data_IF_287135461125
#
_entry.id   IF_287135461125
#
_cell.length_a   1.000
_cell.length_b   1.000
_cell.length_c   1.000
_cell.angle_alpha   90.00
_cell.angle_beta   90.00
_cell.angle_gamma   90.00
#
_symmetry.space_group_name_H-M   'P 1'
#
loop_
_entity.id
_entity.type
_entity.pdbx_description
1 polymer ?
#
# COMPACT_ATOMS: atom_id res chain seq x y z
N UNK A 1 -7.84 -6.35 24.70
CA UNK A 1 -7.29 -6.47 23.27
C UNK A 1 -6.72 -4.93 23.50
N UNK A 2 -6.65 -3.99 23.70
CA UNK A 2 -5.94 -2.73 23.99
C UNK A 2 -5.05 -2.32 23.36
N UNK A 3 -4.09 -3.19 22.89
CA UNK A 3 -2.44 -3.33 23.14
C UNK A 3 -1.72 -3.83 21.32
N UNK A 4 -3.21 -4.31 20.82
CA UNK A 4 -2.44 -5.30 19.91
C UNK A 4 -1.94 -4.25 18.60
N UNK A 5 -2.79 -2.99 18.65
CA UNK A 5 -2.23 -2.20 17.49
C UNK A 5 -0.91 -1.53 17.45
N UNK A 6 -0.22 -1.93 19.24
CA UNK A 6 1.29 -1.56 19.00
C UNK A 6 2.63 -2.10 18.24
N UNK A 7 1.95 -3.24 18.41
CA UNK A 7 2.40 -4.54 17.40
C UNK A 7 2.16 -4.42 15.63
N UNK A 8 0.66 -4.61 15.90
CA UNK A 8 0.57 -4.17 14.01
C UNK A 8 0.79 -3.76 13.90
N UNK A 9 0.93 -2.34 13.62
CA UNK A 9 0.92 -1.33 13.16
C UNK A 9 2.78 -1.17 12.51
N UNK A 10 3.17 -1.09 13.35
CA UNK A 10 4.79 -1.00 13.24
C UNK A 10 5.59 -2.31 12.25
N UNK A 11 4.48 -3.31 12.56
CA UNK A 11 4.85 -4.63 11.55
C UNK A 11 4.65 -4.96 10.46
N UNK A 12 3.24 -4.26 10.02
CA UNK A 12 2.30 -3.60 9.10
C UNK A 12 3.42 -2.66 7.93
N UNK A 13 3.73 -2.50 8.70
CA UNK A 13 4.90 -0.97 8.14
C UNK A 13 6.65 -1.52 7.55
N UNK A 14 7.01 -1.97 8.75
CA UNK A 14 8.60 -2.98 8.52
C UNK A 14 8.28 -3.92 7.40
N UNK A 15 6.94 -4.41 7.33
CA UNK A 15 6.86 -5.29 6.06
C UNK A 15 6.85 -5.06 4.92
N UNK A 16 6.15 -4.01 4.86
CA UNK A 16 5.74 -3.08 3.26
C UNK A 16 6.94 -2.45 3.01
N UNK A 17 7.58 -1.61 4.04
CA UNK A 17 8.84 -0.36 3.74
C UNK A 17 9.80 -1.87 3.14
N UNK A 18 10.07 -2.68 4.23
CA UNK A 18 11.52 -3.85 4.12
C UNK A 18 11.14 -4.68 2.48
N UNK A 19 9.77 -4.85 2.01
CA UNK A 19 9.63 -5.35 1.29
C UNK A 19 9.57 -4.83 -0.15
N UNK A 20 9.31 -3.62 -0.34
CA UNK A 20 9.53 -2.72 -0.99
C UNK A 20 11.09 -2.24 -1.44
N UNK A 21 11.95 -1.91 -0.49
CA UNK A 21 13.16 -1.58 -0.49
C UNK A 21 13.98 -2.94 -1.31
N UNK A 22 13.43 -4.09 -0.82
CA UNK A 22 14.16 -5.97 -1.18
C UNK A 22 14.11 -5.75 -2.55
N UNK A 23 12.85 -5.31 -2.90
CA UNK A 23 12.56 -5.69 -3.97
C UNK A 23 13.36 -4.51 -5.44
N UNK A 24 13.19 -3.42 -4.83
CA UNK A 24 13.83 -2.23 -5.44
C UNK A 24 15.46 -2.52 -5.58
N UNK A 25 16.38 -3.34 -5.05
CA UNK A 25 17.50 -3.78 -4.86
C UNK A 25 17.72 -4.50 -5.66
N UNK A 26 16.70 -5.65 -6.37
CA UNK A 26 17.27 -6.88 -6.89
C UNK A 26 18.18 -6.79 -8.39
N UNK A 27 17.61 -5.45 -8.85
CA UNK A 27 18.40 -5.38 -10.22
C UNK A 27 19.54 -4.90 -9.97
N UNK A 28 19.58 -4.29 -9.06
CA UNK A 28 21.50 -3.77 -8.50
C UNK A 28 22.35 -4.88 -7.93
N UNK A 29 21.45 -5.37 -6.84
CA UNK A 29 22.26 -6.55 -6.41
C UNK A 29 22.76 -7.61 -7.71
N UNK A 30 22.39 -7.78 -8.41
CA UNK A 30 22.58 -8.66 -9.95
C UNK A 30 23.30 -7.90 -10.88
N UNK A 31 23.57 -6.73 -10.41
CA UNK A 31 24.80 -5.57 -11.19
C UNK A 31 24.20 -5.27 -12.85
N UNK A 32 22.37 -5.50 -12.56
CA UNK A 32 21.79 -5.12 -13.75
C UNK A 32 21.61 -3.61 -14.04
N UNK A 33 21.57 -3.03 -12.72
CA UNK A 33 21.48 -1.39 -12.43
C UNK A 33 21.47 -0.71 -13.60
N UNK A 34 22.50 -0.90 -14.46
CA UNK A 34 22.65 0.38 -15.90
C UNK A 34 21.92 -0.74 -16.95
N UNK A 35 21.23 -1.85 -17.02
CA UNK A 35 20.41 -1.93 -18.16
C UNK A 35 19.48 -1.91 -17.94
N UNK A 36 18.98 -1.91 -19.82
CA UNK A 36 17.54 -1.47 -20.20
C UNK A 36 16.52 -2.51 -19.69
N UNK A 37 15.42 -2.26 -19.46
CA UNK A 37 14.17 -2.72 -18.38
C UNK A 37 14.53 -4.13 -18.76
N UNK A 38 14.03 -4.17 -20.71
CA UNK A 38 14.02 -5.42 -21.19
C UNK A 38 14.68 -6.42 -21.23
N UNK A 39 16.41 -6.31 -21.29
CA UNK A 39 17.48 -6.77 -21.16
C UNK A 39 17.73 -7.56 -19.79
N UNK A 40 17.35 -6.65 -18.64
CA UNK A 40 17.43 -7.67 -17.51
C UNK A 40 17.08 -9.12 -17.46
N UNK A 41 17.58 -9.79 -16.53
CA UNK A 41 17.44 -11.12 -16.33
C UNK A 41 16.00 -11.67 -15.65
N UNK A 42 15.41 -12.80 -15.29
CA UNK A 42 14.30 -13.46 -14.86
C UNK A 42 14.03 -12.97 -13.26
N UNK A 43 15.00 -12.36 -12.94
CA UNK A 43 14.77 -12.32 -11.30
C UNK A 43 14.47 -11.19 -11.44
N UNK A 44 15.09 -10.09 -12.12
CA UNK A 44 15.43 -8.24 -12.27
C UNK A 44 13.49 -8.14 -12.67
N UNK A 45 13.60 -8.83 -13.36
CA UNK A 45 11.57 -8.67 -14.18
C UNK A 45 11.10 -9.34 -12.83
N UNK A 46 10.98 -10.25 -11.94
CA UNK A 46 10.20 -10.87 -10.68
C UNK A 46 10.17 -9.96 -10.05
N UNK A 47 11.41 -9.12 -9.56
CA UNK A 47 11.39 -7.91 -8.79
C UNK A 47 10.64 -7.06 -9.27
N UNK A 48 10.89 -6.45 -10.69
CA UNK A 48 10.29 -5.02 -10.95
C UNK A 48 8.59 -5.48 -11.14
N UNK A 49 8.06 -6.60 -11.74
CA UNK A 49 7.18 -6.46 -11.89
C UNK A 49 6.34 -6.44 -9.08
N UNK A 50 6.62 -6.78 -8.74
CA UNK A 50 6.93 -6.61 -7.57
C UNK A 50 6.91 -5.22 -6.97
N UNK A 51 8.26 -4.13 -7.43
CA UNK A 51 8.34 -3.30 -7.35
C UNK A 51 7.41 -2.01 -7.76
N UNK A 52 6.72 -2.49 -8.87
CA UNK A 52 5.56 -1.61 -9.73
C UNK A 52 4.19 -1.73 -8.59
N UNK A 53 4.09 -3.13 -7.88
CA UNK A 53 2.98 -3.08 -7.13
C UNK A 53 3.11 -2.52 -5.55
N UNK A 54 4.69 -3.19 -5.33
CA UNK A 54 5.41 -2.21 -3.82
C UNK A 54 5.34 -0.79 -3.48
N UNK A 55 5.64 0.13 -5.08
CA UNK A 55 5.17 1.23 -4.87
C UNK A 55 4.59 1.92 -5.22
N UNK A 56 3.60 1.56 -5.43
CA UNK A 56 2.50 2.21 -5.76
C UNK A 56 1.47 2.89 -4.91
N UNK A 57 1.25 4.29 -4.80
CA UNK A 57 0.41 4.85 -3.71
C UNK A 57 -0.90 4.31 -3.28
N UNK A 58 -1.48 3.50 -3.66
CA UNK A 58 -2.39 2.66 -3.71
C UNK A 58 -2.69 1.37 -2.26
N UNK A 59 -1.33 0.82 -2.72
CA UNK A 59 -1.20 -0.12 -1.67
C UNK A 59 -0.37 0.24 -0.31
N UNK A 60 0.42 1.49 -0.44
CA UNK A 60 0.79 2.01 0.97
C UNK A 60 -0.63 2.30 1.25
N UNK A 61 -1.73 3.01 0.90
CA UNK A 61 -2.95 3.35 1.35
C UNK A 61 -3.63 2.12 1.57
N UNK A 62 -4.13 1.61 1.26
CA UNK A 62 -4.27 -0.28 1.35
C UNK A 62 -3.77 -0.71 2.70
N UNK A 63 -2.48 -0.37 3.07
CA UNK A 63 -1.92 -0.98 4.30
C UNK A 63 -2.35 -0.36 5.52
N UNK A 64 -2.64 1.42 5.10
CA UNK A 64 -2.93 1.95 6.58
C UNK A 64 -4.40 1.73 6.71
N UNK A 65 -5.44 1.44 5.41
CA UNK A 65 -6.55 1.21 5.72
C UNK A 65 -6.91 -0.10 6.51
N UNK A 66 -5.87 -0.97 5.81
CA UNK A 66 -6.05 -2.17 6.86
C UNK A 66 -5.76 -2.50 7.75
N UNK A 67 -4.38 -2.15 8.72
CA UNK A 67 -4.33 -1.69 9.97
C UNK A 67 -5.28 -0.99 10.27
N UNK A 68 -5.68 0.14 9.98
CA UNK A 68 -6.94 0.56 10.88
C UNK A 68 -8.13 0.06 10.77
N UNK A 69 -8.74 -0.65 10.09
CA UNK A 69 -9.90 -2.03 9.82
C UNK A 69 -9.22 -2.74 10.92
N UNK A 70 -7.97 -3.46 10.83
CA UNK A 70 -7.59 -4.10 12.26
C UNK A 70 -8.37 -4.42 13.75
N UNK A 71 -7.60 -2.78 14.20
CA UNK A 71 -7.58 -2.40 15.06
C UNK A 71 -8.79 -1.72 15.94
N UNK A 72 -9.61 -1.01 14.72
CA UNK A 72 -10.78 -0.93 15.25
C UNK A 72 -11.71 -1.20 16.21
N UNK A 73 -11.50 -1.66 17.68
CA UNK A 73 -12.80 -2.30 18.33
C UNK A 73 -13.84 -0.79 18.57
N UNK A 74 -14.72 -1.18 19.22
CA UNK A 74 -16.25 -0.98 19.41
C UNK A 74 -15.67 0.87 20.59
N UNK A 75 -15.11 0.78 21.35
CA UNK A 75 -14.68 1.88 22.80
C UNK A 75 -14.26 3.27 21.79
N UNK A 76 -13.25 3.38 21.14
CA UNK A 76 -12.28 4.24 20.03
C UNK A 76 -12.02 3.95 18.59
N UNK A 77 -12.64 3.32 17.95
CA UNK A 77 -12.62 2.82 16.37
C UNK A 77 -11.65 3.91 15.69
N UNK A 78 -11.75 4.98 15.41
CA UNK A 78 -11.41 6.36 14.85
C UNK A 78 -10.21 6.55 15.68
N UNK A 79 -9.62 7.15 16.73
CA UNK A 79 -8.41 7.59 17.20
C UNK A 79 -7.64 6.54 16.94
N UNK A 80 -7.69 5.14 17.10
CA UNK A 80 -7.30 4.34 17.43
C UNK A 80 -6.64 4.04 16.01
N UNK A 81 -7.65 3.49 15.01
CA UNK A 81 -7.31 3.57 13.71
C UNK A 81 -6.35 4.57 13.09
N UNK A 82 -6.58 6.00 13.52
CA UNK A 82 -6.39 6.67 12.66
C UNK A 82 -4.75 6.53 13.32
N UNK A 83 -4.18 6.91 14.43
CA UNK A 83 -3.26 6.70 14.75
C UNK A 83 -2.05 5.32 14.27
N UNK A 84 -2.90 4.33 14.26
CA UNK A 84 -2.49 2.72 13.44
C UNK A 84 -1.84 3.15 12.23
N UNK A 85 -2.93 3.86 11.35
CA UNK A 85 -2.46 4.03 10.42
C UNK A 85 -1.51 4.88 9.90
N UNK A 86 -1.39 6.16 10.80
CA UNK A 86 -0.17 7.32 10.95
C UNK A 86 1.04 6.16 10.81
N UNK A 87 1.10 5.57 12.04
CA UNK A 87 2.54 4.72 12.64
C UNK A 87 2.78 3.77 11.48
N UNK A 88 1.57 3.21 10.53
CA UNK A 88 2.40 2.03 9.68
C UNK A 88 2.81 2.82 8.46
N UNK A 89 2.49 3.84 8.19
CA UNK A 89 3.24 5.06 7.15
C UNK A 89 4.61 4.93 6.95
N UNK A 90 3.99 6.00 8.73
CA UNK A 90 5.81 6.76 9.40
C UNK A 90 6.68 5.56 9.42
N UNK A 91 6.45 4.36 10.06
CA UNK A 91 7.77 2.78 9.34
C UNK A 91 7.62 2.54 8.69
N UNK A 92 6.64 2.20 8.04
CA UNK A 92 7.14 1.58 6.40
C UNK A 92 8.04 3.07 5.72
N UNK A 93 8.12 4.35 5.61
CA UNK A 93 8.32 4.94 4.99
C UNK A 93 9.99 4.99 5.88
N UNK A 94 10.42 5.14 6.86
CA UNK A 94 11.75 4.94 7.42
C UNK A 94 12.11 4.07 7.48
N UNK A 95 11.36 2.84 7.17
CA UNK A 95 12.72 1.35 7.19
C UNK A 95 12.95 1.21 5.64
N UNK A 96 11.91 1.84 4.46
CA UNK A 96 12.24 1.85 3.16
C UNK A 96 13.32 2.78 3.00
N UNK A 97 12.99 4.35 3.25
CA UNK A 97 14.19 4.95 3.01
C UNK A 97 15.47 4.04 4.11
N UNK A 98 15.48 4.05 5.01
CA UNK A 98 16.24 3.35 5.97
C UNK A 98 17.49 2.06 5.49
N UNK A 99 16.67 1.47 4.69
CA UNK A 99 17.49 0.61 3.58
C UNK A 99 18.07 0.94 2.72
N UNK A 100 17.30 1.98 1.54
CA UNK A 100 17.59 2.63 0.70
C UNK A 100 19.00 3.32 0.99
N UNK A 101 19.11 4.10 1.90
CA UNK A 101 19.84 5.12 2.67
C UNK A 101 21.65 4.03 3.22
N UNK A 102 21.15 3.16 3.32
CA UNK A 102 22.13 1.77 3.76
C UNK A 102 22.50 0.89 2.11
N UNK A 103 22.07 0.77 1.95
CA UNK A 103 22.67 0.16 0.12
C UNK A 103 23.14 1.30 -0.95
N UNK A 104 22.67 2.49 -0.95
CA UNK A 104 22.73 3.39 -1.78
C UNK A 104 23.46 5.01 -1.86
N UNK A 105 23.40 5.08 -0.11
CA UNK A 105 23.67 6.52 0.45
C UNK A 105 23.11 7.70 -0.48
N UNK A 106 22.10 7.52 -1.17
CA UNK A 106 21.37 8.51 -1.63
C UNK A 106 20.78 9.87 -0.78
N UNK A 107 20.44 10.67 -0.83
CA UNK A 107 20.66 12.04 0.40
C UNK A 107 19.25 11.96 0.50
N UNK A 108 19.16 12.39 1.96
CA UNK A 108 17.58 12.40 2.45
C UNK A 108 16.83 13.29 2.27
N UNK A 109 16.77 14.03 1.52
CA UNK A 109 15.61 15.52 0.69
C UNK A 109 14.17 14.88 0.35
N UNK A 110 13.99 14.15 0.08
CA UNK A 110 12.83 12.98 -0.30
C UNK A 110 12.15 12.75 0.88
N UNK A 111 12.86 12.11 1.72
CA UNK A 111 12.15 11.48 3.10
C UNK A 111 11.03 12.76 3.62
N UNK A 112 11.55 13.61 3.90
CA UNK A 112 11.11 14.29 4.96
C UNK A 112 9.45 14.85 4.04
N UNK A 113 9.43 14.68 2.29
CA UNK A 113 8.13 14.81 1.70
C UNK A 113 7.93 13.90 2.29
N UNK A 114 8.00 12.20 2.08
CA UNK A 114 6.86 11.41 2.38
C UNK A 114 6.48 11.41 3.90
N UNK A 115 7.53 11.58 5.13
CA UNK A 115 6.99 11.95 6.02
C UNK A 115 5.78 12.26 6.56
N UNK A 116 5.84 13.89 5.71
CA UNK A 116 4.43 14.81 5.91
C UNK A 116 3.59 13.78 5.37
N UNK A 117 4.11 13.59 4.59
CA UNK A 117 2.76 12.12 3.28
C UNK A 117 2.21 11.64 4.78
N UNK A 118 2.65 10.98 4.98
CA UNK A 118 2.58 9.66 6.17
C UNK A 118 1.99 10.11 7.52
N UNK A 119 2.14 11.81 7.84
CA UNK A 119 1.54 12.35 9.37
C UNK A 119 0.27 13.12 8.05
N UNK A 120 0.24 13.35 6.75
CA UNK A 120 -1.02 13.96 6.87
C UNK A 120 -1.91 12.73 6.27
N UNK A 121 -1.58 11.55 5.50
CA UNK A 121 -2.64 10.92 4.53
C UNK A 121 -2.88 9.41 6.00
N UNK A 122 -2.37 9.17 6.41
CA UNK A 122 -2.02 8.03 7.73
C UNK A 122 -3.47 8.38 8.34
N UNK A 123 -3.74 9.12 9.23
CA UNK A 123 -4.81 9.35 9.90
C UNK A 123 -6.00 9.44 9.26
N UNK A 124 -6.30 9.91 8.27
CA UNK A 124 -7.45 9.66 7.26
C UNK A 124 -7.93 8.53 6.82
N UNK A 125 -6.69 7.82 6.31
CA UNK A 125 -6.97 6.54 5.53
C UNK A 125 -6.76 5.64 6.88
N UNK A 126 -6.21 5.88 7.94
CA UNK A 126 -7.00 4.87 9.17
C UNK A 126 -8.57 4.68 9.39
N UNK A 127 -8.44 6.04 9.90
CA UNK A 127 -10.34 6.50 9.72
C UNK A 127 -11.34 5.69 8.90
N UNK A 128 -10.62 5.70 7.50
CA UNK A 128 -11.57 5.13 6.43
C UNK A 128 -11.42 3.55 6.89
N UNK A 129 -10.40 2.84 7.28
CA UNK A 129 -10.24 1.75 7.49
C UNK A 129 -11.19 1.35 8.89
N UNK A 130 -11.69 1.82 9.73
CA UNK A 130 -12.96 2.19 10.74
C UNK A 130 -14.28 2.04 10.06
N UNK A 131 -14.27 2.93 9.03
CA UNK A 131 -15.37 3.67 8.49
C UNK A 131 -15.50 2.00 8.05
N UNK A 132 -14.88 1.41 7.17
CA UNK A 132 -15.18 -0.12 6.66
C UNK A 132 -16.30 -0.90 7.68
N UNK A 133 -16.06 -0.95 9.05
CA UNK A 133 -17.17 -1.76 9.64
C UNK A 133 -18.56 -1.15 9.77
N UNK A 134 -18.54 0.19 9.56
CA UNK A 134 -19.79 0.69 9.85
C UNK A 134 -21.01 -0.13 8.70
N UNK A 135 -22.24 -0.18 9.19
CA UNK A 135 -23.20 -0.52 8.28
C UNK A 135 -23.75 0.41 7.40
N UNK A 136 -24.25 -0.28 5.86
CA UNK A 136 -24.73 0.88 5.19
C UNK A 136 -23.69 1.36 4.55
N UNK A 137 -23.93 2.71 3.60
CA UNK A 137 -23.25 3.38 2.85
C UNK A 137 -22.07 3.67 3.18
N UNK A 138 -21.82 4.38 4.01
CA UNK A 138 -20.51 4.89 4.31
C UNK A 138 -19.41 3.61 4.68
N UNK A 139 -19.88 2.53 5.03
CA UNK A 139 -19.23 1.18 5.21
C UNK A 139 -18.78 0.52 3.96
N UNK A 140 -19.24 1.00 3.27
CA UNK A 140 -19.38 0.68 1.51
C UNK A 140 -18.54 0.90 0.97
N UNK A 141 -19.11 2.73 0.77
CA UNK A 141 -17.79 4.01 0.28
C UNK A 141 -16.47 3.61 1.04
N UNK A 142 -16.20 3.65 2.21
CA UNK A 142 -15.08 3.04 2.63
C UNK A 142 -13.76 2.03 2.03
N UNK A 143 -15.03 0.52 2.13
CA UNK A 143 -14.47 -0.21 1.66
C UNK A 143 -13.70 -0.38 -0.01
N UNK A 144 -14.48 0.88 -0.59
CA UNK A 144 -14.18 0.87 -2.17
C UNK A 144 -13.15 1.83 -2.26
N UNK A 145 -12.44 2.76 -1.57
CA UNK A 145 -11.11 3.17 -1.37
C UNK A 145 -10.13 3.18 -1.71
N UNK A 146 -9.69 1.74 -1.84
CA UNK A 146 -8.82 1.32 -1.96
C UNK A 146 -8.96 0.60 -3.13
N UNK A 147 -9.72 -0.47 -3.67
CA UNK A 147 -10.37 -0.90 -5.31
C UNK A 147 -10.07 -0.09 -6.11
N UNK A 148 -10.80 1.06 -5.88
CA UNK A 148 -11.09 2.72 -6.46
C UNK A 148 -9.59 3.08 -6.96
N UNK A 149 -8.62 3.77 -5.78
CA UNK A 149 -7.74 4.06 -5.97
C UNK A 149 -6.51 2.91 -6.50
N UNK A 150 -6.41 1.65 -6.59
CA UNK A 150 -5.46 0.59 -7.68
C UNK A 150 -6.06 1.39 -8.60
N UNK A 151 -7.31 0.85 -8.94
CA UNK A 151 -7.79 1.45 -10.59
C UNK A 151 -7.34 2.39 -11.31
N UNK A 152 -7.52 3.48 -10.47
CA UNK A 152 -7.15 5.03 -10.67
C UNK A 152 -6.04 5.17 -10.84
N UNK A 153 -4.97 4.56 -9.89
CA UNK A 153 -3.58 4.69 -10.09
C UNK A 153 -2.79 4.01 -11.65
N UNK A 154 -3.38 2.94 -11.72
CA UNK A 154 -3.17 2.54 -13.37
C UNK A 154 -3.63 3.20 -14.31
N UNK A 155 -4.45 3.91 -14.17
CA UNK A 155 -4.54 4.64 -15.21
C UNK A 155 -4.07 6.45 -15.37
N UNK A 156 -3.84 6.95 -13.84
CA UNK A 156 -3.20 8.21 -13.87
C UNK A 156 -1.62 8.26 -14.10
N UNK A 157 -1.15 6.35 -13.22
CA UNK A 157 0.61 6.48 -13.47
C UNK A 157 0.52 5.41 -14.19
N UNK A 158 0.50 4.70 -15.59
CA UNK A 158 0.64 3.69 -16.00
C UNK A 158 1.84 3.25 -15.56
N UNK A 159 2.29 2.29 -15.75
CA UNK A 159 4.07 1.31 -15.77
C UNK A 159 4.55 1.89 -16.59
N UNK A 160 5.65 2.06 -16.66
CA UNK A 160 6.38 2.57 -17.24
C UNK A 160 6.76 1.78 -18.69
N UNK A 161 6.29 2.15 -20.17
CA UNK A 161 6.36 1.40 -21.53
C UNK A 161 7.22 0.45 -22.19
N UNK A 162 8.68 0.99 -21.60
CA UNK A 162 9.48 0.24 -21.58
C UNK A 162 9.87 -1.41 -20.58
N UNK A 163 8.86 -1.41 -19.98
CA UNK A 163 8.68 -2.55 -18.76
C UNK A 163 8.07 -3.70 -19.32
N UNK A 164 8.52 -4.71 -19.83
CA UNK A 164 8.07 -6.21 -19.58
C UNK A 164 6.80 -6.76 -19.29
N UNK A 165 7.14 -6.27 -17.80
CA UNK A 165 6.02 -6.85 -16.67
C UNK A 165 4.84 -5.55 -16.73
N UNK A 166 4.97 -4.15 -16.96
CA UNK A 166 3.87 -3.44 -16.76
C UNK A 166 2.64 -3.75 -17.40
N UNK A 167 2.24 -4.29 -18.53
CA UNK A 167 1.47 -4.33 -19.28
C UNK A 167 0.80 -5.56 -18.41
N UNK A 168 1.36 -6.50 -17.91
CA UNK A 168 0.86 -7.50 -17.08
C UNK A 168 0.58 -7.28 -15.91
N UNK A 169 1.16 -6.28 -15.41
CA UNK A 169 0.92 -5.99 -13.58
C UNK A 169 -0.66 -4.75 -13.93
N UNK A 170 -0.62 -4.01 -14.96
CA UNK A 170 -2.09 -3.26 -14.89
C UNK A 170 -3.17 -4.56 -15.42
N UNK A 171 -3.18 -5.38 -15.87
CA UNK A 171 -4.12 -6.32 -15.96
C UNK A 171 -4.90 -6.71 -14.47
N UNK A 172 -3.36 -7.22 -14.00
CA UNK A 172 -3.97 -7.72 -12.68
C UNK A 172 -4.50 -6.90 -11.75
N UNK A 173 -3.89 -5.84 -11.46
CA UNK A 173 -4.47 -4.69 -10.56
C UNK A 173 -5.50 -4.24 -10.84
N UNK A 174 -5.97 -3.87 -12.42
CA UNK A 174 -7.34 -3.42 -12.55
C UNK A 174 -8.26 -4.49 -12.24
N UNK A 175 -8.02 -6.06 -12.76
CA UNK A 175 -9.05 -7.21 -13.06
C UNK A 175 -9.31 -7.31 -11.29
N UNK A 176 -7.97 -7.27 -10.16
CA UNK A 176 -8.26 -7.54 -8.71
C UNK A 176 -8.91 -6.28 -8.24
N UNK A 177 -8.84 -4.99 -8.67
CA UNK A 177 -10.00 -3.73 -8.08
C UNK A 177 -11.76 -3.76 -8.58
N UNK A 178 -11.65 -4.36 -9.74
CA UNK A 178 -12.92 -4.90 -10.37
C UNK A 178 -13.50 -5.83 -9.57
N UNK A 179 -12.76 -7.24 -9.26
CA UNK A 179 -13.20 -8.15 -8.50
C UNK A 179 -13.60 -7.96 -6.98
N UNK A 180 -12.50 -7.30 -6.25
CA UNK A 180 -12.83 -6.44 -5.24
C UNK A 180 -14.24 -6.16 -5.26
N UNK A 181 -14.25 -4.49 -5.91
CA UNK A 181 -15.33 -4.03 -6.26
C UNK A 181 -16.54 -4.74 -6.25
N UNK A 182 -17.12 -5.71 -6.98
CA UNK A 182 -17.99 -6.41 -7.41
C UNK A 182 -18.32 -7.66 -5.96
N UNK A 183 -17.12 -8.05 -4.80
CA UNK A 183 -17.43 -8.53 -3.90
C UNK A 183 -18.06 -7.53 -2.85
N UNK A 184 -17.34 -6.03 -2.77
CA UNK A 184 -17.65 -5.63 -1.31
C UNK A 184 -19.39 -4.95 -1.92
N UNK A 185 -20.02 -4.48 -3.31
CA UNK A 185 -20.93 -4.69 -3.37
C UNK A 185 -22.35 -5.56 -3.10
N UNK A 186 -21.83 -7.03 -3.38
CA UNK A 186 -22.27 -7.73 -3.42
C UNK A 186 -22.89 -8.25 -2.18
N UNK A 187 -21.55 -8.55 -1.08
CA UNK A 187 -21.87 -9.03 0.21
C UNK A 187 -22.49 -7.64 1.19
N UNK A 188 -22.36 -6.25 0.84
CA UNK A 188 -23.31 -5.52 1.38
C UNK A 188 -24.57 -5.61 0.75
N UNK A 189 -24.63 -5.38 -0.29
CA UNK A 189 -26.05 -5.64 -0.56
C UNK A 189 -27.03 -6.69 0.07
N UNK A 190 -26.32 -8.31 0.33
CA UNK A 190 -26.96 -9.13 0.50
C UNK A 190 -27.48 -8.92 2.45
N UNK A 191 -26.46 -7.90 3.23
CA UNK A 191 -26.36 -7.72 4.37
C UNK A 191 -27.88 -6.94 4.74
N UNK A 192 -27.92 -6.00 3.85
CA UNK A 192 -28.71 -5.50 3.75
C UNK A 192 -29.95 -5.43 3.57
N UNK A 193 -30.45 -7.03 3.00
CA UNK A 193 -31.63 -7.96 2.41
C UNK A 193 -31.97 -8.90 4.17
N UNK A 194 -31.04 -9.02 5.00
CA UNK A 194 -31.22 -10.02 6.16
C UNK A 194 -31.84 -9.65 7.44
#
# INVERSE_FOLDING_TARGET
MRYRWIAVAPAAGVLLGGGAALVNHVPIALGEGGEARADRGFWSQVAEFGSLILDSGWLWAAAAVAVGWLVSDRARPFLVAALAGCVTLLVATLVYDGLENYYFSQGGSVQMFWLAGSVLLGPPLGMVGAAIRRPGPVGTLAALVVPAGAALNMVLIPPPADSLVGRPVTWLVSAAAAVAAVLVVRTRWSAARA
#
